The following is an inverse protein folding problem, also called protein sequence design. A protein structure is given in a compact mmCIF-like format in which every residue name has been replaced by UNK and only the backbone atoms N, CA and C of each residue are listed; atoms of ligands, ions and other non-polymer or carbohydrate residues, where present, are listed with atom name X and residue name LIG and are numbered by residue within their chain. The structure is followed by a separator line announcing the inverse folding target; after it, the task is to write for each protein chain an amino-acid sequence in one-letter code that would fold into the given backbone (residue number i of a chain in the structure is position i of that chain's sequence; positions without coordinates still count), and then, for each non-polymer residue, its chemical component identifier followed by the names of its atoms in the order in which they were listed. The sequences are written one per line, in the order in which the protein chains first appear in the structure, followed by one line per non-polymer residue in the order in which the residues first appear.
data_IF_032318228974
#
_entry.id   IF_032318228974
#
_cell.length_a   1.000
_cell.length_b   1.000
_cell.length_c   1.000
_cell.angle_alpha   90.00
_cell.angle_beta   90.00
_cell.angle_gamma   90.00
#
_symmetry.space_group_name_H-M   'P 1'
#
loop_
_entity.id
_entity.type
_entity.pdbx_description
1 polymer ?
#
# COMPACT_ATOMS: atom_id res chain seq x y z
N UNK A 1 33.54 -8.51 2.62
CA UNK A 1 32.08 -9.67 2.96
C UNK A 1 30.83 -9.09 2.48
N UNK A 2 29.80 -9.76 1.54
CA UNK A 2 28.60 -9.49 1.53
C UNK A 2 27.70 -8.45 2.42
N UNK A 3 27.35 -7.43 2.38
CA UNK A 3 26.26 -6.60 3.68
C UNK A 3 24.70 -7.73 3.67
N UNK A 4 24.24 -7.73 4.33
CA UNK A 4 22.39 -8.75 4.08
C UNK A 4 21.56 -7.74 3.31
N UNK A 5 22.45 -6.37 3.04
CA UNK A 5 21.40 -5.60 1.44
C UNK A 5 21.40 -6.26 0.64
N UNK A 6 23.06 -6.34 0.15
CA UNK A 6 23.35 -6.50 -1.01
C UNK A 6 22.81 -8.18 -1.92
N UNK A 7 23.07 -8.97 -0.33
CA UNK A 7 22.25 -10.54 -0.61
C UNK A 7 20.41 -10.56 -0.28
N UNK A 8 20.22 -9.04 -0.35
CA UNK A 8 18.70 -9.01 -0.59
C UNK A 8 18.57 -8.73 -1.76
N UNK A 9 18.96 -8.00 -2.48
CA UNK A 9 18.84 -7.38 -3.84
C UNK A 9 19.38 -8.16 -4.55
N UNK A 10 20.22 -9.06 -4.45
CA UNK A 10 20.28 -10.29 -5.48
C UNK A 10 19.33 -11.09 -5.34
N UNK A 11 18.94 -11.59 -4.40
CA UNK A 11 17.50 -12.26 -4.39
C UNK A 11 16.09 -11.75 -4.49
N UNK A 12 15.93 -10.27 -4.99
CA UNK A 12 15.15 -9.45 -5.50
C UNK A 12 15.48 -9.63 -6.86
N UNK A 13 16.65 -9.50 -7.55
CA UNK A 13 16.75 -9.52 -8.78
C UNK A 13 16.28 -10.94 -9.77
N UNK A 14 15.99 -11.92 -9.04
CA UNK A 14 16.22 -13.43 -9.52
C UNK A 14 14.22 -13.56 -9.67
N UNK A 15 13.41 -12.87 -9.00
CA UNK A 15 11.94 -13.05 -9.09
C UNK A 15 11.41 -12.60 -10.59
N UNK A 16 10.33 -13.17 -10.70
CA UNK A 16 9.90 -13.51 -11.76
C UNK A 16 8.38 -13.72 -11.71
N UNK A 17 7.83 -14.11 -10.32
CA UNK A 17 6.85 -13.87 -10.15
C UNK A 17 6.20 -13.99 -8.72
N UNK A 18 5.04 -14.26 -8.74
CA UNK A 18 4.73 -13.88 -7.19
C UNK A 18 4.80 -14.73 -6.30
N UNK A 19 5.43 -16.12 -6.61
CA UNK A 19 5.56 -17.19 -5.90
C UNK A 19 7.15 -16.87 -5.48
N UNK A 20 8.04 -16.27 -6.12
CA UNK A 20 9.39 -15.75 -6.09
C UNK A 20 9.31 -14.51 -4.99
N UNK A 21 8.36 -13.44 -4.93
CA UNK A 21 7.89 -12.91 -3.87
C UNK A 21 7.87 -13.64 -2.76
N UNK A 22 6.85 -14.38 -2.78
CA UNK A 22 7.17 -15.70 -1.07
C UNK A 22 8.35 -15.68 -0.57
N UNK A 23 9.24 -16.53 -1.37
CA UNK A 23 10.90 -17.15 -1.01
C UNK A 23 11.25 -15.56 -0.88
N UNK A 24 11.32 -14.40 -1.67
CA UNK A 24 11.84 -13.59 -0.93
C UNK A 24 11.67 -13.13 0.65
N UNK A 25 10.51 -12.35 0.76
CA UNK A 25 10.37 -12.81 2.03
C UNK A 25 10.62 -13.54 2.85
N UNK A 26 10.22 -15.16 2.81
CA UNK A 26 10.99 -15.89 3.45
C UNK A 26 12.36 -15.70 4.06
N UNK A 27 13.76 -15.86 2.62
CA UNK A 27 14.98 -15.05 2.92
C UNK A 27 15.40 -14.25 3.62
N UNK A 28 14.24 -13.24 3.08
CA UNK A 28 14.38 -12.12 4.45
C UNK A 28 14.30 -12.51 5.77
N UNK A 29 13.21 -12.81 5.65
CA UNK A 29 13.64 -13.18 7.56
C UNK A 29 14.25 -14.30 8.24
N UNK A 30 15.13 -15.13 7.28
CA UNK A 30 16.14 -15.43 8.00
C UNK A 30 17.69 -14.97 8.02
N UNK A 31 17.46 -13.70 6.55
CA UNK A 31 18.94 -13.03 6.73
C UNK A 31 18.84 -11.98 7.50
N UNK A 32 17.44 -11.29 8.49
CA UNK A 32 17.79 -10.89 9.01
C UNK A 32 17.31 -10.89 10.40
N UNK A 33 17.14 -12.19 10.22
CA UNK A 33 17.01 -12.87 12.45
C UNK A 33 15.98 -12.30 12.60
N UNK A 34 15.01 -12.48 11.96
CA UNK A 34 13.63 -11.57 12.73
C UNK A 34 12.46 -13.17 12.55
N UNK A 35 11.43 -13.53 13.52
CA UNK A 35 10.73 -14.18 13.79
C UNK A 35 9.11 -14.05 12.30
N UNK A 36 8.70 -13.10 12.16
CA UNK A 36 7.95 -12.93 10.69
C UNK A 36 8.24 -11.84 9.91
N UNK A 37 8.52 -11.73 8.98
CA UNK A 37 7.81 -10.67 7.57
C UNK A 37 6.86 -10.94 6.85
N UNK A 38 5.99 -9.98 6.90
CA UNK A 38 4.65 -9.33 5.98
C UNK A 38 5.02 -8.42 4.72
N UNK A 39 4.69 -8.51 3.07
CA UNK A 39 4.19 -7.81 2.82
C UNK A 39 2.92 -7.90 2.35
N UNK A 40 2.02 -6.83 2.06
CA UNK A 40 0.75 -6.84 1.43
C UNK A 40 0.80 -5.38 0.46
N UNK A 41 0.73 -5.21 -0.71
CA UNK A 41 0.04 -4.30 -0.85
C UNK A 41 -1.71 -4.27 -1.57
N UNK A 42 -2.04 -3.17 -1.92
CA UNK A 42 -3.31 -2.94 -2.48
C UNK A 42 -3.39 -2.09 -3.68
N UNK A 43 -3.69 -2.52 -4.45
CA UNK A 43 -3.91 -1.92 -5.90
C UNK A 43 -5.32 -0.95 -5.96
N UNK A 44 -5.17 0.57 -6.45
CA UNK A 44 -6.44 1.09 -6.44
C UNK A 44 -7.64 0.52 -7.22
N UNK A 45 -7.20 -1.16 -8.36
CA UNK A 45 -7.69 -1.94 -8.84
C UNK A 45 -8.53 -2.63 -8.28
N UNK A 46 -8.18 -3.39 -6.75
CA UNK A 46 -8.54 -4.52 -5.56
C UNK A 46 -7.88 -5.57 -5.63
N UNK A 47 -6.66 -5.54 -6.61
CA UNK A 47 -5.44 -6.52 -6.64
C UNK A 47 -5.15 -6.28 -5.38
N UNK A 48 -4.55 -7.39 -4.84
CA UNK A 48 -4.32 -8.08 -3.38
C UNK A 48 -3.22 -8.83 -3.84
N UNK A 49 -1.50 -8.52 -3.18
CA UNK A 49 -0.71 -9.36 -3.59
C UNK A 49 -0.23 -8.82 -2.42
N UNK A 50 -0.11 -10.64 -1.55
CA UNK A 50 0.56 -10.27 0.06
C UNK A 50 1.17 -11.76 0.06
N UNK A 51 2.65 -11.75 0.77
CA UNK A 51 3.68 -12.35 1.11
C UNK A 51 3.84 -12.33 2.55
N UNK A 52 4.15 -13.37 3.39
CA UNK A 52 3.93 -13.28 4.83
C UNK A 52 4.51 -14.97 5.15
N UNK A 53 5.44 -14.82 6.62
CA UNK A 53 5.70 -15.77 7.05
C UNK A 53 5.30 -16.30 7.73
N UNK A 54 4.12 -15.80 8.63
CA UNK A 54 2.99 -16.18 9.87
C UNK A 54 2.70 -17.86 9.46
N UNK A 55 2.11 -18.26 10.67
CA UNK A 55 1.48 -19.27 10.53
C UNK A 55 0.14 -19.08 9.74
N UNK A 56 0.10 -20.64 8.75
CA UNK A 56 -1.64 -20.09 7.78
C UNK A 56 -2.50 -20.01 8.50
N UNK A 57 -2.83 -20.87 10.00
CA UNK A 57 -3.58 -21.11 10.72
C UNK A 57 -4.39 -19.26 11.19
N UNK A 58 -2.96 -18.63 11.61
CA UNK A 58 -3.22 -17.27 11.51
C UNK A 58 -3.94 -16.54 10.93
N UNK A 59 -3.48 -16.56 9.67
CA UNK A 59 -3.40 -15.99 8.39
C UNK A 59 -5.17 -16.23 7.98
N UNK A 60 -5.52 -17.20 8.34
CA UNK A 60 -7.01 -17.75 7.76
C UNK A 60 -7.35 -17.03 9.07
N UNK A 61 -7.18 -17.16 10.24
CA UNK A 61 -8.21 -16.32 11.02
C UNK A 61 -8.23 -15.05 10.78
N UNK A 62 -7.18 -14.51 10.61
CA UNK A 62 -7.45 -12.91 10.32
C UNK A 62 -7.78 -12.47 8.74
N UNK A 63 -8.41 -13.50 8.03
CA UNK A 63 -9.20 -13.33 6.89
C UNK A 63 -10.70 -13.28 7.37
N UNK A 64 -10.64 -14.32 8.41
CA UNK A 64 -11.99 -14.54 8.48
C UNK A 64 -12.93 -13.85 9.51
N UNK A 65 -12.34 -13.55 10.35
CA UNK A 65 -12.53 -12.08 11.55
C UNK A 65 -12.48 -10.66 10.55
N UNK A 66 -12.07 -10.81 9.06
CA UNK A 66 -11.73 -9.57 9.28
C UNK A 66 -11.25 -8.82 9.61
N UNK A 67 -9.79 -8.94 10.21
CA UNK A 67 -9.40 -7.84 11.41
C UNK A 67 -8.78 -6.85 10.33
N UNK A 68 -8.52 -6.89 9.08
CA UNK A 68 -7.76 -5.40 8.77
C UNK A 68 -8.37 -4.29 8.99
N UNK A 69 -9.77 -4.41 9.29
CA UNK A 69 -11.16 -3.31 9.69
C UNK A 69 -10.54 -2.98 11.07
N UNK A 70 -10.14 -3.78 12.07
CA UNK A 70 -9.79 -2.77 13.76
C UNK A 70 -8.33 -2.84 13.86
N UNK A 71 -7.54 -3.44 12.76
CA UNK A 71 -5.96 -3.35 12.99
C UNK A 71 -5.63 -1.88 13.12
N UNK A 72 -4.97 -1.75 14.64
CA UNK A 72 -4.06 -0.38 14.61
C UNK A 72 -3.03 -0.08 13.89
N UNK A 73 -2.23 -1.14 13.48
CA UNK A 73 -1.00 -1.19 12.40
C UNK A 73 -1.55 -0.97 11.21
N UNK A 74 -2.46 -1.38 10.48
CA UNK A 74 -2.97 -1.06 9.62
C UNK A 74 -3.39 0.65 9.68
N UNK A 75 -4.20 0.62 10.39
CA UNK A 75 -4.76 2.51 10.58
C UNK A 75 -4.12 3.26 10.64
N UNK A 76 -2.29 2.65 11.89
CA UNK A 76 -1.45 3.67 11.76
C UNK A 76 -0.87 3.67 10.42
N UNK A 77 -0.52 2.70 9.38
CA UNK A 77 0.16 3.02 8.24
C UNK A 77 -0.91 3.82 6.88
N UNK A 78 -2.06 4.07 7.35
CA UNK A 78 -2.83 5.18 6.80
C UNK A 78 -2.38 6.45 7.02
N UNK A 79 -2.53 6.74 8.36
CA UNK A 79 -2.24 7.97 8.86
C UNK A 79 -0.44 8.74 8.65
N UNK A 80 0.53 7.75 9.09
CA UNK A 80 1.81 7.54 9.00
C UNK A 80 2.83 7.43 7.35
N UNK A 81 3.37 8.74 7.62
CA UNK A 81 4.50 8.18 6.46
C UNK A 81 5.79 7.73 6.59
N UNK A 82 6.04 7.84 7.97
CA UNK A 82 7.14 6.90 8.90
C UNK A 82 7.08 5.70 9.36
N UNK A 83 8.09 4.61 9.67
CA UNK A 83 7.83 3.56 9.84
C UNK A 83 6.69 3.59 11.04
N UNK A 84 5.93 2.83 11.67
CA UNK A 84 5.51 2.58 12.52
C UNK A 84 5.38 1.36 13.54
N UNK A 85 6.08 1.80 14.42
CA UNK A 85 6.54 0.90 15.66
C UNK A 85 5.12 0.62 16.19
N UNK A 86 4.34 -0.74 16.24
CA UNK A 86 3.54 -1.19 17.32
C UNK A 86 3.49 -0.74 18.46
N UNK A 87 4.30 -0.47 18.97
CA UNK A 87 4.00 0.25 20.77
C UNK A 87 3.36 1.17 20.56
N UNK A 88 3.58 1.91 19.51
CA UNK A 88 2.97 3.38 19.63
C UNK A 88 1.45 3.60 19.07
N UNK A 89 0.89 2.78 18.69
CA UNK A 89 -0.49 2.43 17.91
C UNK A 89 -1.45 2.40 19.65
N UNK A 90 -2.74 2.76 19.20
CA UNK A 90 -4.03 2.45 20.14
C UNK A 90 -3.97 0.92 20.25
N UNK A 91 -4.14 0.85 21.14
CA UNK A 91 -4.57 -0.89 21.39
C UNK A 91 -5.50 -0.75 22.50
N UNK A 92 -6.06 0.21 23.24
CA UNK A 92 -7.26 0.66 24.31
C UNK A 92 -8.58 0.12 23.86
N UNK A 93 -8.72 -0.40 23.07
CA UNK A 93 -10.33 -0.92 22.42
C UNK A 93 -10.37 -2.29 23.38
N UNK A 94 -11.48 -2.34 23.43
CA UNK A 94 -11.89 -3.73 23.96
C UNK A 94 -11.22 -5.06 22.74
N UNK A 95 -12.19 -4.58 21.51
CA UNK A 95 -12.20 -5.82 20.48
C UNK A 95 -10.93 -5.61 19.65
N UNK A 96 -10.13 -4.32 20.01
CA UNK A 96 -8.53 -4.21 19.43
C UNK A 96 -7.61 -4.91 20.42
N UNK A 97 -7.68 -5.61 21.86
CA UNK A 97 -7.28 -5.65 22.83
C UNK A 97 -7.14 -7.18 22.70
N UNK A 98 -8.46 -7.84 22.26
CA UNK A 98 -9.06 -9.49 22.16
C UNK A 98 -8.45 -9.45 20.68
N UNK A 99 -8.10 -8.88 19.85
CA UNK A 99 -7.48 -9.03 18.28
C UNK A 99 -5.95 -9.20 18.71
N UNK A 100 -5.23 -8.47 19.66
CA UNK A 100 -3.81 -8.51 20.29
C UNK A 100 -3.26 -9.69 20.83
N UNK A 101 -4.57 -10.09 21.70
CA UNK A 101 -4.21 -11.64 22.54
C UNK A 101 -4.33 -12.87 21.32
N UNK A 102 -5.12 -12.63 20.45
CA UNK A 102 -5.63 -13.89 19.51
C UNK A 102 -4.24 -13.94 18.36
N UNK A 103 -3.60 -12.76 18.17
CA UNK A 103 -2.34 -12.69 17.49
C UNK A 103 -1.10 -13.16 18.23
N UNK A 104 -1.16 -12.73 19.45
CA UNK A 104 -0.17 -13.16 20.65
C UNK A 104 -0.21 -14.76 20.12
N UNK A 105 -1.29 -15.46 20.71
CA UNK A 105 -1.71 -16.92 20.54
C UNK A 105 -1.71 -17.48 19.18
N UNK A 106 -1.64 -16.56 18.11
CA UNK A 106 -1.37 -17.20 16.57
C UNK A 106 0.16 -17.19 16.57
N UNK A 107 1.12 -16.52 17.66
CA UNK A 107 2.38 -16.51 16.95
C UNK A 107 3.04 -15.20 16.48
N UNK A 108 2.33 -14.39 16.35
CA UNK A 108 2.68 -12.86 15.50
C UNK A 108 3.77 -12.56 16.40
N UNK A 109 3.88 -12.78 17.33
CA UNK A 109 4.80 -11.70 18.45
C UNK A 109 4.74 -10.53 18.81
N UNK A 110 4.88 -10.19 20.05
CA UNK A 110 4.83 -9.20 21.12
C UNK A 110 5.58 -7.62 20.29
N UNK A 111 6.83 -7.75 19.58
CA UNK A 111 6.87 -6.71 18.71
C UNK A 111 6.97 -6.69 17.54
N UNK A 112 7.15 -5.53 16.76
CA UNK A 112 6.92 -5.37 15.60
C UNK A 112 6.96 -3.63 15.11
N UNK A 113 7.07 -3.37 13.78
CA UNK A 113 6.75 -2.31 12.81
C UNK A 113 6.30 -2.58 11.54
N UNK A 114 6.07 -1.45 11.00
CA UNK A 114 5.44 -1.32 9.72
C UNK A 114 5.88 -0.22 8.72
N UNK A 115 6.59 -0.46 7.61
CA UNK A 115 7.25 0.44 6.61
C UNK A 115 5.82 0.71 5.88
N UNK A 116 4.80 2.03 5.96
CA UNK A 116 3.90 2.09 4.79
C UNK A 116 4.33 2.58 3.49
N UNK A 117 3.84 2.35 2.46
CA UNK A 117 4.57 2.52 1.31
C UNK A 117 3.71 2.85 0.43
N UNK A 118 3.73 3.83 -0.50
CA UNK A 118 3.33 4.60 -1.21
C UNK A 118 3.29 4.55 -2.91
N UNK A 119 2.85 3.86 -3.66
CA UNK A 119 3.08 3.65 -5.47
C UNK A 119 2.84 4.89 -5.99
N UNK A 120 3.36 4.90 -7.55
CA UNK A 120 2.97 6.50 -8.28
C UNK A 120 1.05 6.88 -8.76
N UNK A 121 0.42 5.48 -8.60
CA UNK A 121 -0.55 5.58 -8.98
C UNK A 121 -1.69 5.30 -7.80
N UNK A 122 -1.23 5.82 -6.48
CA UNK A 122 -2.03 5.68 -5.50
C UNK A 122 -2.04 4.57 -5.18
N UNK A 123 -1.51 3.75 -5.66
CA UNK A 123 -1.24 2.33 -4.53
C UNK A 123 -0.54 2.36 -2.99
N UNK A 124 -1.32 1.41 -2.48
CA UNK A 124 -0.56 1.23 -1.19
C UNK A 124 0.06 0.03 -0.40
N UNK A 125 1.16 0.41 -0.04
CA UNK A 125 1.73 -1.19 0.52
C UNK A 125 2.15 -0.89 1.70
N UNK A 126 2.36 -2.46 2.55
CA UNK A 126 2.86 -2.04 3.75
C UNK A 126 4.08 -3.30 3.87
N UNK A 127 5.07 -3.33 4.82
CA UNK A 127 6.08 -4.05 4.65
C UNK A 127 6.25 -4.12 6.33
N UNK A 128 6.40 -5.31 6.84
CA UNK A 128 6.18 -5.41 8.24
C UNK A 128 6.99 -6.55 8.86
N UNK A 129 7.83 -6.06 10.16
CA UNK A 129 8.16 -7.19 10.71
C UNK A 129 7.83 -7.60 11.71
N UNK A 130 7.78 -8.80 12.47
CA UNK A 130 7.48 -8.72 13.87
C UNK A 130 8.28 -9.84 15.01
N UNK A 131 8.68 -9.71 15.93
CA UNK A 131 8.91 -10.84 16.70
C UNK A 131 8.63 -11.03 18.29
N UNK A 132 8.95 -11.91 18.62
CA UNK A 132 8.51 -12.22 20.23
C UNK A 132 9.66 -12.03 21.27
N UNK A 133 10.66 -11.36 21.02
CA UNK A 133 11.93 -10.93 21.81
C UNK A 133 11.32 -9.77 22.92
N UNK A 134 12.35 -9.36 23.47
CA UNK A 134 12.14 -8.42 24.67
C UNK A 134 12.24 -6.90 24.58
N UNK A 135 11.54 -6.28 24.86
CA UNK A 135 11.77 -4.41 24.83
C UNK A 135 13.38 -4.23 24.49
N UNK A 136 14.40 -4.46 25.06
CA UNK A 136 15.67 -4.07 25.32
C UNK A 136 16.18 -4.69 24.01
N UNK A 137 15.98 -5.68 23.57
CA UNK A 137 16.70 -6.49 22.61
C UNK A 137 15.52 -5.95 20.95
N UNK A 138 14.25 -6.15 20.91
CA UNK A 138 13.55 -5.01 19.85
C UNK A 138 14.35 -3.62 19.98
N UNK A 139 14.86 -2.83 20.77
CA UNK A 139 15.21 -1.75 20.40
C UNK A 139 16.42 -1.24 19.75
N UNK A 140 17.16 -2.44 20.32
CA UNK A 140 18.38 -2.13 19.41
C UNK A 140 18.74 -2.98 18.38
N UNK A 141 17.53 -3.74 18.26
CA UNK A 141 17.29 -4.71 16.71
C UNK A 141 17.13 -3.23 15.77
N UNK A 142 15.88 -2.42 15.96
CA UNK A 142 15.28 -1.64 15.13
C UNK A 142 16.24 -0.11 15.02
N UNK A 143 17.15 -0.04 16.05
CA UNK A 143 17.85 1.03 15.86
C UNK A 143 19.31 0.84 14.68
N UNK A 144 19.60 -0.68 14.48
CA UNK A 144 20.29 -1.20 14.03
C UNK A 144 19.91 -1.28 12.80
N UNK A 145 18.61 -1.58 12.44
CA UNK A 145 18.04 -2.49 11.19
C UNK A 145 16.95 -1.62 10.33
N UNK A 146 16.60 -0.42 11.23
CA UNK A 146 15.39 0.31 10.84
C UNK A 146 15.70 0.99 9.02
N UNK A 147 16.49 1.21 9.01
CA UNK A 147 17.34 1.64 7.49
C UNK A 147 17.02 0.84 6.46
N UNK A 148 17.38 -0.37 6.83
CA UNK A 148 17.65 -1.92 6.03
C UNK A 148 15.96 -2.22 5.48
N UNK A 149 15.17 -1.85 6.84
CA UNK A 149 13.85 -2.45 6.26
C UNK A 149 13.05 -1.04 5.46
N UNK A 150 13.36 -0.45 5.82
CA UNK A 150 12.63 0.80 5.10
C UNK A 150 13.07 0.24 3.27
N UNK A 151 14.30 0.48 3.51
CA UNK A 151 14.64 0.00 1.97
C UNK A 151 14.29 -1.18 1.53
N UNK A 152 14.26 -2.25 1.69
CA UNK A 152 13.48 -3.66 1.93
C UNK A 152 11.96 -3.79 1.37
N UNK A 153 11.70 -3.05 2.34
CA UNK A 153 10.21 -2.72 1.89
C UNK A 153 9.89 -2.42 0.75
N UNK A 154 10.77 -0.96 0.18
CA UNK A 154 10.19 -0.32 -1.34
C UNK A 154 10.60 -1.11 -2.17
N UNK A 155 12.11 -1.62 -1.86
CA UNK A 155 12.07 -2.28 -3.39
C UNK A 155 11.63 -3.67 -3.62
N UNK A 156 11.14 -4.34 -2.67
CA UNK A 156 10.13 -5.42 -2.79
C UNK A 156 8.95 -4.01 -3.38
N UNK A 157 8.05 -4.01 -2.80
CA UNK A 157 7.10 -3.16 -3.61
C UNK A 157 7.34 -2.33 -5.00
N UNK A 158 8.29 -2.25 -5.20
CA UNK A 158 8.76 -2.03 -6.22
C UNK A 158 8.87 -2.93 -7.76
N UNK A 159 9.48 -4.29 -7.48
CA UNK A 159 9.51 -5.74 -7.86
C UNK A 159 8.28 -5.70 -8.08
N UNK A 160 7.98 -6.28 -7.00
CA UNK A 160 6.06 -6.47 -7.06
C UNK A 160 5.26 -5.57 -8.00
N UNK A 161 5.09 -4.28 -8.02
CA UNK A 161 4.61 -3.33 -9.12
C UNK A 161 5.32 -3.69 -10.36
N UNK A 162 6.20 -3.82 -10.80
CA UNK A 162 7.08 -4.18 -11.77
C UNK A 162 6.50 -5.24 -13.00
N UNK A 163 5.78 -6.69 -11.80
CA UNK A 163 5.58 -7.48 -12.39
C UNK A 163 4.30 -7.72 -12.50
N UNK A 164 2.98 -7.13 -11.60
CA UNK A 164 1.41 -6.35 -11.84
C UNK A 164 1.61 -5.37 -13.39
N UNK A 165 3.05 -4.57 -13.79
CA UNK A 165 2.72 -4.06 -14.62
C UNK A 165 3.56 -4.81 -15.94
N UNK A 166 4.34 -5.81 -15.85
CA UNK A 166 3.94 -6.47 -17.37
C UNK A 166 3.26 -6.97 -18.08
N UNK A 167 1.99 -7.14 -17.55
CA UNK A 167 0.26 -7.17 -18.72
C UNK A 167 0.64 -5.51 -19.24
N UNK A 168 1.63 -4.12 -18.92
CA UNK A 168 1.39 -2.98 -18.68
C UNK A 168 0.20 -2.01 -18.46
N UNK A 169 0.65 -0.83 -18.28
CA UNK A 169 -0.38 -0.60 -18.04
C UNK A 169 -1.54 -0.64 -18.15
N UNK A 170 -2.73 -1.71 -17.13
CA UNK A 170 -3.84 -2.15 -17.44
C UNK A 170 -4.42 -1.84 -18.65
N UNK A 171 -4.84 -2.81 -19.81
CA UNK A 171 -4.50 -2.73 -20.91
C UNK A 171 -6.01 -1.49 -21.43
N UNK A 172 -5.32 -0.43 -21.77
CA UNK A 172 -6.77 0.25 -22.04
C UNK A 172 -7.03 1.56 -20.72
N UNK A 173 -5.75 2.24 -19.91
CA UNK A 173 -5.84 3.03 -19.40
C UNK A 173 -5.15 4.29 -20.63
N UNK A 174 -6.24 5.05 -20.98
CA UNK A 174 -5.81 6.60 -22.30
C UNK A 174 -5.18 7.37 -20.67
N UNK A 175 -4.30 7.83 -21.28
CA UNK A 175 -3.91 8.86 -20.66
C UNK A 175 -5.35 10.22 -20.80
N UNK A 176 -5.53 10.93 -19.70
CA UNK A 176 -6.53 11.99 -19.58
C UNK A 176 -5.74 13.33 -20.07
N UNK A 177 -6.31 14.02 -21.10
CA UNK A 177 -5.72 15.27 -22.02
C UNK A 177 -5.56 16.05 -20.84
N UNK A 178 -4.47 17.12 -20.68
CA UNK A 178 -4.20 18.50 -19.67
C UNK A 178 -6.06 19.21 -19.72
N UNK A 179 -6.85 19.07 -20.45
CA UNK A 179 -8.12 20.06 -20.24
C UNK A 179 -8.81 19.09 -19.89
N UNK A 180 -8.70 17.87 -19.44
CA UNK A 180 -9.46 16.31 -18.69
C UNK A 180 -9.57 16.89 -17.58
N UNK A 181 -7.92 17.01 -17.34
CA UNK A 181 -7.17 16.86 -16.13
C UNK A 181 -8.09 18.51 -15.07
N UNK A 182 -7.78 19.76 -15.89
CA UNK A 182 -8.58 20.68 -15.39
C UNK A 182 -9.74 20.76 -15.14
N UNK A 183 -10.55 20.28 -16.32
CA UNK A 183 -12.05 19.82 -15.84
C UNK A 183 -12.07 19.10 -14.96
N UNK A 184 -11.79 17.84 -14.34
CA UNK A 184 -11.44 16.92 -13.10
C UNK A 184 -11.26 17.64 -12.05
N UNK A 185 -10.04 18.66 -11.86
CA UNK A 185 -9.48 19.42 -11.16
C UNK A 185 -10.96 20.66 -10.27
N UNK A 186 -11.18 21.07 -11.41
CA UNK A 186 -12.16 22.17 -10.96
C UNK A 186 -13.66 21.40 -10.50
N UNK A 187 -14.13 20.39 -10.66
CA UNK A 187 -14.86 19.33 -10.45
C UNK A 187 -14.36 18.83 -8.70
N UNK A 188 -13.53 18.90 -8.82
CA UNK A 188 -12.90 18.17 -6.99
C UNK A 188 -12.72 19.32 -6.37
N UNK A 189 -12.34 20.63 -6.65
CA UNK A 189 -12.68 21.87 -5.85
C UNK A 189 -13.72 21.95 -5.82
N UNK A 190 -15.15 21.59 -6.26
CA UNK A 190 -16.55 21.82 -5.74
C UNK A 190 -16.82 22.71 -6.65
N UNK A 191 -16.24 22.92 -7.98
CA UNK A 191 -17.27 24.14 -9.01
C UNK A 191 -17.87 23.65 -9.32
N UNK A 192 -19.48 24.35 -9.82
CA UNK A 192 -20.63 23.76 -11.08
C UNK A 192 -19.79 23.75 -12.00
N UNK A 193 -20.93 22.86 -13.11
CA UNK A 193 -20.42 22.79 -14.26
C UNK A 193 -19.98 24.51 -15.03
N UNK A 194 -21.61 24.92 -15.28
CA UNK A 194 -21.02 26.28 -15.42
C UNK A 194 -19.87 27.24 -14.77
N UNK A 195 -19.31 27.38 -13.44
CA UNK A 195 -18.38 27.97 -12.91
C UNK A 195 -17.17 27.58 -13.42
N UNK A 196 -16.72 25.71 -13.87
CA UNK A 196 -16.08 25.36 -14.35
C UNK A 196 -15.65 26.05 -15.95
N UNK A 197 -16.86 25.76 -17.08
CA UNK A 197 -17.02 26.35 -18.08
C UNK A 197 -16.34 28.10 -18.18
N UNK A 198 -16.86 28.58 -17.03
CA UNK A 198 -16.66 29.81 -17.40
C UNK A 198 -14.84 30.01 -17.03
N UNK A 199 -14.47 29.29 -15.80
CA UNK A 199 -13.04 29.50 -15.33
C UNK A 199 -11.81 29.05 -16.60
N UNK A 200 -12.59 27.99 -17.21
CA UNK A 200 -11.52 27.21 -18.40
C UNK A 200 -12.08 28.16 -19.51
N UNK A 201 -12.87 29.15 -19.84
CA UNK A 201 -13.27 30.21 -21.07
C UNK A 201 -13.54 29.34 -22.43
N UNK A 202 -14.59 28.35 -21.96
CA UNK A 202 -15.19 27.34 -22.80
C UNK A 202 -16.70 27.11 -22.82
N UNK A 203 -17.43 26.92 -23.99
CA UNK A 203 -18.90 26.50 -23.61
C UNK A 203 -19.41 24.76 -22.52
N UNK A 204 -20.68 25.44 -22.03
CA UNK A 204 -20.86 24.07 -21.03
C UNK A 204 -20.80 22.69 -21.89
N UNK A 205 -21.06 23.13 -23.26
CA UNK A 205 -21.49 21.85 -24.07
C UNK A 205 -20.00 20.93 -24.28
N UNK A 206 -18.75 21.99 -24.69
CA UNK A 206 -17.37 21.79 -24.32
C UNK A 206 -17.25 20.95 -23.39
N UNK A 207 -17.12 21.50 -21.92
CA UNK A 207 -16.95 21.08 -20.81
C UNK A 207 -17.61 19.44 -20.90
N UNK A 208 -19.06 19.31 -20.93
CA UNK A 208 -19.52 18.15 -21.03
C UNK A 208 -18.94 17.15 -21.77
N UNK A 209 -18.06 17.14 -22.86
CA UNK A 209 -17.81 16.69 -23.73
C UNK A 209 -16.57 15.97 -23.07
N UNK A 210 -15.22 17.09 -22.69
CA UNK A 210 -14.50 16.57 -21.46
C UNK A 210 -14.74 15.86 -20.44
N UNK A 211 -15.92 15.83 -19.54
CA UNK A 211 -16.25 15.06 -18.28
C UNK A 211 -16.32 13.78 -19.44
N UNK A 212 -17.16 13.33 -20.39
CA UNK A 212 -17.47 11.87 -20.95
C UNK A 212 -16.41 11.50 -21.18
N UNK A 213 -15.40 12.07 -22.16
CA UNK A 213 -13.92 11.63 -22.48
C UNK A 213 -13.43 10.81 -21.15
N UNK A 214 -13.24 11.80 -20.31
CA UNK A 214 -12.63 11.54 -18.97
C UNK A 214 -13.01 10.21 -18.16
N UNK A 215 -14.75 10.16 -17.85
CA UNK A 215 -15.43 9.22 -17.20
C UNK A 215 -14.56 7.79 -17.84
N UNK A 216 -15.03 7.75 -19.29
CA UNK A 216 -14.81 6.88 -20.45
C UNK A 216 -13.23 6.58 -20.45
N UNK A 217 -12.43 7.33 -20.10
CA UNK A 217 -10.88 6.73 -20.26
C UNK A 217 -10.66 6.00 -18.50
N UNK A 218 -11.37 6.42 -17.70
CA UNK A 218 -11.47 6.14 -16.33
C UNK A 218 -11.96 4.91 -16.05
N UNK A 219 -12.65 4.69 -16.48
CA UNK A 219 -14.26 3.34 -16.68
C UNK A 219 -14.91 4.31 -15.32
N UNK A 220 -15.31 5.22 -15.82
CA UNK A 220 -16.34 6.05 -14.10
C UNK A 220 -17.49 5.95 -14.26
N UNK A 221 -18.24 5.36 -13.75
CA UNK A 221 -19.99 5.44 -13.84
C UNK A 221 -20.63 6.71 -14.04
N UNK A 222 -19.78 7.65 -13.28
CA UNK A 222 -20.42 9.01 -13.03
C UNK A 222 -18.91 9.99 -12.95
N UNK A 223 -19.35 11.34 -12.73
CA UNK A 223 -18.54 12.39 -13.12
C UNK A 223 -17.59 12.53 -11.37
N UNK A 224 -18.44 12.63 -10.40
CA UNK A 224 -17.80 12.07 -9.46
C UNK A 224 -17.07 10.88 -9.10
N UNK A 225 -17.37 9.75 -9.14
CA UNK A 225 -16.51 8.15 -9.91
C UNK A 225 -14.97 8.75 -10.74
N UNK A 226 -15.65 9.81 -11.58
CA UNK A 226 -14.42 10.32 -12.20
C UNK A 226 -13.16 10.89 -11.71
N UNK A 227 -13.75 11.93 -10.62
CA UNK A 227 -13.43 12.83 -9.62
C UNK A 227 -12.26 12.02 -8.69
N UNK A 228 -13.36 10.82 -7.70
CA UNK A 228 -12.52 10.09 -7.14
C UNK A 228 -11.78 9.34 -7.88
N UNK A 229 -11.61 8.94 -8.75
CA UNK A 229 -10.64 7.58 -9.31
C UNK A 229 -8.98 8.45 -9.88
N UNK A 230 -9.70 9.92 -10.23
CA UNK A 230 -8.59 10.78 -10.77
C UNK A 230 -7.92 11.20 -9.52
N UNK A 231 -8.40 11.33 -8.36
CA UNK A 231 -7.61 11.68 -6.99
C UNK A 231 -6.63 10.61 -6.73
N UNK A 232 -7.42 9.57 -6.65
CA UNK A 232 -7.18 8.23 -5.88
C UNK A 232 -5.78 7.89 -6.97
N UNK A 233 -5.85 7.83 -7.83
CA UNK A 233 -4.59 7.50 -8.87
C UNK A 233 -3.32 8.77 -8.97
N UNK A 234 -3.82 9.52 -8.73
CA UNK A 234 -2.87 10.80 -8.37
C UNK A 234 -2.72 11.90 -9.84
N UNK A 235 -4.03 11.60 -10.56
CA UNK A 235 -3.90 12.45 -12.05
C UNK A 235 -4.25 13.75 -11.76
N UNK A 236 -4.98 14.14 -10.53
CA UNK A 236 -5.25 15.76 -9.71
C UNK A 236 -4.82 15.61 -8.42
N UNK A 237 -5.20 16.88 -8.28
CA UNK A 237 -4.86 17.28 -6.46
C UNK A 237 -5.94 18.50 -6.29
N UNK A 238 -6.44 18.06 -5.52
CA UNK A 238 -7.81 19.45 -4.88
C UNK A 238 -7.61 19.73 -3.50
#
# INVERSE_FOLDING_TARGET
MQTKMERFLELLSDVRDYQDVQKVVEATRDLYGIEHVVYHSKSGAGEHSVAFTYAQNWADRYVEKDYVRIDPVVQGCYERFHPVDWKQVDWSSKTVRQFHREALEGGVGRQGFSVPIRGPHGQFAMFSISDNCSDDQWARYTDEHVRDMILVGHYLNQKVLELGSADGPAEGQQALSPREIDVLTLLGLGYSRAQAAESLNISEHTLRVYIDTARFKLGAANTTHAVAKALVRGLITV
#
